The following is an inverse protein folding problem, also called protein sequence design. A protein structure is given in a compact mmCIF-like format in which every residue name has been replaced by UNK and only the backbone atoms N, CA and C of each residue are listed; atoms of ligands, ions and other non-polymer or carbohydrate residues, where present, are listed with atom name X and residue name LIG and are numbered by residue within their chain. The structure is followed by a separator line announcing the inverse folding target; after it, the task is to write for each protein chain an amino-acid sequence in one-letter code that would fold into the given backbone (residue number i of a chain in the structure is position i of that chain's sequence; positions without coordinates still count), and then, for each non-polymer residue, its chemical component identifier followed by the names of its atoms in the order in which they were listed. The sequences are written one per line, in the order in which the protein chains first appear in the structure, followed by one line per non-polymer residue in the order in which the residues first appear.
data_IF_989693429663
#
_entry.id   IF_989693429663
#
_cell.length_a   1.000
_cell.length_b   1.000
_cell.length_c   1.000
_cell.angle_alpha   90.00
_cell.angle_beta   90.00
_cell.angle_gamma   90.00
#
_symmetry.space_group_name_H-M   'P 1'
#
loop_
_entity.id
_entity.type
_entity.pdbx_description
1 polymer ?
#
# COMPACT_ATOMS: atom_id res chain seq x y z
N UNK A 1 -15.53 6.80 20.36
CA UNK A 1 -15.53 6.57 18.98
C UNK A 1 -14.36 6.32 18.45
N UNK A 2 -14.48 5.33 17.10
CA UNK A 2 -13.49 4.22 17.40
C UNK A 2 -12.22 5.24 16.73
N UNK A 3 -10.58 4.68 17.66
CA UNK A 3 -9.33 5.13 17.29
C UNK A 3 -8.97 4.08 15.96
N UNK A 4 -9.45 4.22 15.10
CA UNK A 4 -8.57 4.39 13.49
C UNK A 4 -8.07 5.02 12.94
N UNK A 5 -6.97 5.32 13.85
CA UNK A 5 -5.85 6.20 13.47
C UNK A 5 -4.95 5.70 11.53
N UNK A 6 -5.74 6.75 11.06
CA UNK A 6 -5.08 6.87 9.98
C UNK A 6 -4.51 7.05 9.78
N UNK A 7 -3.62 6.13 8.93
CA UNK A 7 -2.13 6.55 8.82
C UNK A 7 -1.71 7.35 7.95
N UNK A 8 -0.48 8.40 8.17
CA UNK A 8 -0.23 9.84 7.44
C UNK A 8 0.14 9.33 6.22
N UNK A 9 0.97 8.18 6.06
CA UNK A 9 1.66 7.92 4.69
C UNK A 9 0.57 6.72 3.80
N UNK A 10 -0.74 6.56 3.77
CA UNK A 10 -1.76 6.04 3.14
C UNK A 10 -1.76 6.55 1.86
N UNK A 11 -1.80 7.85 1.95
CA UNK A 11 -1.88 8.77 0.44
C UNK A 11 -0.34 8.36 -0.58
N UNK A 12 0.30 8.36 0.00
CA UNK A 12 1.61 8.07 -0.37
C UNK A 12 2.04 7.08 -1.06
N UNK A 13 1.28 5.90 -0.64
CA UNK A 13 1.33 4.22 -0.58
C UNK A 13 0.58 4.37 -1.78
N UNK A 14 -0.75 4.77 -1.92
CA UNK A 14 -1.47 4.70 -3.16
C UNK A 14 -0.99 6.03 -4.17
N UNK A 15 -0.19 6.75 -3.93
CA UNK A 15 0.50 7.21 -4.86
C UNK A 15 1.04 6.34 -5.75
N UNK A 16 2.50 5.98 -4.70
CA UNK A 16 3.48 4.89 -5.48
C UNK A 16 2.92 3.82 -6.42
N UNK A 17 1.71 2.95 -5.51
CA UNK A 17 0.98 1.89 -7.09
C UNK A 17 0.40 2.44 -8.13
N UNK A 18 -0.29 3.61 -8.01
CA UNK A 18 -0.77 4.54 -9.00
C UNK A 18 0.17 4.73 -10.04
N UNK A 19 1.74 4.94 -9.96
CA UNK A 19 3.02 5.09 -11.09
C UNK A 19 3.42 3.77 -10.92
N UNK A 20 3.17 2.79 -10.15
CA UNK A 20 3.66 1.18 -10.37
C UNK A 20 3.00 0.76 -11.54
N UNK A 21 1.51 0.90 -11.21
CA UNK A 21 0.81 0.48 -12.15
C UNK A 21 0.69 1.09 -13.75
N UNK A 22 0.69 2.39 -13.75
CA UNK A 22 1.38 3.19 -14.79
C UNK A 22 2.32 2.49 -15.20
N UNK A 23 3.16 2.47 -15.19
CA UNK A 23 4.23 1.67 -15.84
C UNK A 23 4.08 0.04 -16.38
N UNK A 24 3.04 -0.70 -15.59
CA UNK A 24 2.78 -1.91 -15.87
C UNK A 24 1.88 -1.77 -16.97
N UNK A 25 1.09 -0.91 -17.06
CA UNK A 25 0.14 -0.77 -18.25
C UNK A 25 1.14 -0.12 -19.74
N UNK A 26 1.75 0.88 -19.46
CA UNK A 26 2.85 1.29 -20.26
C UNK A 26 3.92 -0.17 -20.95
N UNK A 27 4.08 -0.74 -20.10
CA UNK A 27 4.99 -1.86 -20.48
C UNK A 27 4.00 -2.88 -21.33
N UNK A 28 2.83 -3.31 -20.78
CA UNK A 28 1.47 -4.18 -21.71
C UNK A 28 1.58 -2.88 -22.97
N UNK A 29 1.52 -1.99 -23.25
CA UNK A 29 1.39 -1.22 -24.72
C UNK A 29 2.44 -1.24 -25.09
N UNK A 30 3.92 -1.27 -25.04
CA UNK A 30 4.90 -1.80 -25.67
C UNK A 30 4.80 -3.33 -26.19
N UNK A 31 4.45 -4.18 -25.92
CA UNK A 31 4.49 -5.62 -26.11
C UNK A 31 5.03 -6.52 -25.28
N UNK A 32 5.09 -5.91 -23.92
CA UNK A 32 6.77 -6.80 -23.46
C UNK A 32 5.76 -7.57 -22.27
N UNK A 33 4.59 -7.26 -21.92
CA UNK A 33 3.87 -7.80 -20.96
C UNK A 33 2.62 -8.73 -21.94
N UNK A 34 1.98 -10.26 -21.49
CA UNK A 34 0.91 -10.98 -21.72
C UNK A 34 -0.08 -10.07 -21.14
N UNK A 35 -1.39 -10.18 -21.17
CA UNK A 35 -2.39 -9.48 -20.52
C UNK A 35 -2.74 -10.27 -19.01
N UNK A 36 -2.29 -11.65 -19.13
CA UNK A 36 -2.53 -12.43 -17.84
C UNK A 36 -1.27 -11.89 -17.33
N UNK A 37 -0.44 -11.56 -17.39
CA UNK A 37 1.32 -10.46 -16.40
C UNK A 37 0.73 -9.59 -16.13
N UNK A 38 0.14 -8.87 -16.65
CA UNK A 38 -0.49 -7.54 -16.46
C UNK A 38 -1.70 -7.67 -15.64
N UNK A 39 -2.19 -8.32 -15.60
CA UNK A 39 -2.98 -8.51 -14.56
C UNK A 39 -2.74 -9.32 -12.97
N UNK A 40 -1.99 -10.48 -12.94
CA UNK A 40 -1.21 -10.54 -11.93
C UNK A 40 -0.70 -9.43 -11.29
N UNK A 41 0.48 -8.68 -12.07
CA UNK A 41 1.52 -7.50 -11.71
C UNK A 41 0.56 -6.07 -10.77
N UNK A 42 -0.42 -6.41 -11.38
CA UNK A 42 -1.51 -5.06 -10.99
C UNK A 42 -2.00 -6.02 -9.32
N UNK A 43 -2.66 -6.69 -9.55
CA UNK A 43 -3.01 -7.26 -7.92
C UNK A 43 -2.12 -7.26 -7.37
N UNK A 44 -0.61 -7.85 -7.57
CA UNK A 44 0.61 -7.85 -6.30
C UNK A 44 0.97 -6.66 -5.83
N UNK A 45 0.68 -5.83 -7.44
CA UNK A 45 1.00 -4.09 -6.29
C UNK A 45 0.15 -4.05 -5.10
N UNK A 46 -1.14 -4.20 -5.79
CA UNK A 46 -2.34 -3.40 -4.57
C UNK A 46 -2.34 -4.84 -3.51
N UNK A 47 -2.07 -5.41 -3.22
CA UNK A 47 -1.84 -6.68 -2.05
C UNK A 47 -0.04 -6.46 -1.39
N UNK A 48 0.61 -5.92 -2.07
CA UNK A 48 1.70 -5.28 -1.14
C UNK A 48 1.36 -3.97 -0.62
N UNK A 49 0.70 -2.89 -1.17
CA UNK A 49 0.46 -1.78 -0.69
C UNK A 49 -0.55 -2.28 0.60
N UNK A 50 -1.54 -3.14 0.62
CA UNK A 50 -2.58 -3.42 1.33
C UNK A 50 -1.57 -3.87 2.84
N UNK A 51 -0.56 -5.03 2.62
CA UNK A 51 -0.06 -5.56 3.50
C UNK A 51 0.77 -4.38 4.10
N UNK A 52 1.82 -3.14 3.59
CA UNK A 52 2.43 -2.18 4.22
C UNK A 52 1.38 -1.37 4.72
N UNK A 53 0.14 -1.18 4.73
CA UNK A 53 -0.98 0.27 5.33
C UNK A 53 -1.23 -1.07 6.01
N UNK A 54 -1.44 -2.13 6.39
CA UNK A 54 -1.63 -3.08 7.63
C UNK A 54 -0.14 -2.75 8.56
N UNK A 55 1.00 -3.04 8.14
CA UNK A 55 2.02 -2.63 9.17
C UNK A 55 2.02 -1.18 9.67
N UNK A 56 1.72 -0.56 8.95
CA UNK A 56 2.00 0.95 9.66
C UNK A 56 0.49 1.25 10.55
N UNK A 57 -0.72 1.03 10.09
CA UNK A 57 -1.36 0.46 11.42
C UNK A 57 -1.29 -0.23 12.45
N UNK A 58 -1.11 -1.13 12.53
CA UNK A 58 -0.56 -2.04 13.91
C UNK A 58 0.52 -0.90 14.72
N UNK A 59 2.18 -0.44 13.59
CA UNK A 59 2.78 0.51 14.05
C UNK A 59 2.12 1.82 15.14
N UNK A 60 1.03 2.29 14.19
CA UNK A 60 0.84 3.66 14.76
C UNK A 60 -0.39 3.47 16.12
N UNK A 61 -0.10 2.28 16.22
CA UNK A 61 -1.66 1.40 17.46
C UNK A 61 -0.16 1.14 18.42
N UNK A 62 0.74 0.52 18.63
CA UNK A 62 1.40 0.39 19.35
C UNK A 62 2.21 1.41 20.37
N UNK A 63 2.44 2.42 19.09
CA UNK A 63 3.33 3.59 19.40
C UNK A 63 2.54 4.44 20.18
N UNK A 64 0.96 4.27 19.74
CA UNK A 64 -0.13 5.58 20.70
C UNK A 64 -0.17 4.98 22.29
N UNK A 65 -0.35 3.40 22.07
CA UNK A 65 -0.39 3.19 23.27
C UNK A 65 0.68 2.87 24.52
N UNK A 66 2.27 3.09 23.62
CA UNK A 66 3.38 2.87 24.45
C UNK A 66 3.82 4.43 24.86
N UNK A 67 2.99 5.83 24.57
CA UNK A 67 3.06 6.73 24.93
C UNK A 67 2.31 7.03 26.42
N UNK A 68 1.08 5.89 26.90
CA UNK A 68 0.54 6.21 27.76
C UNK A 68 1.31 5.16 29.21
N UNK A 69 2.64 4.20 28.96
CA UNK A 69 3.27 3.29 29.89
C UNK A 69 4.37 4.31 30.60
N UNK A 70 4.22 5.00 31.15
CA UNK A 70 4.49 6.10 31.92
C UNK A 70 3.88 6.77 33.42
N UNK A 71 3.42 5.78 34.19
CA UNK A 71 3.29 6.26 35.31
C UNK A 71 3.56 4.67 36.49
#
# INVERSE_FOLDING_TARGET
MEDIITPKDKQKMVEKAKVEVKKIQQQYDQGLLTDQERYNKIIDTWTEVNDKMSKEMMTAIAQDKEGFNSI
#
